data_IF_281561500358
#
_entry.id   IF_281561500358
#
_cell.length_a   1.000
_cell.length_b   1.000
_cell.length_c   1.000
_cell.angle_alpha   90.00
_cell.angle_beta   90.00
_cell.angle_gamma   90.00
#
_symmetry.space_group_name_H-M   'P 1'
#
loop_
_entity.id
_entity.type
_entity.pdbx_description
1 polymer ?
#
# COMPACT_ATOMS: atom_id res chain seq x y z
N UNK A 1 -2.50 7.68 -21.05
CA UNK A 1 -1.59 8.91 -20.97
C UNK A 1 -0.94 8.98 -22.17
N UNK A 2 -1.23 9.94 -22.96
CA UNK A 2 0.43 10.55 -24.19
C UNK A 2 1.00 10.94 -23.50
N UNK A 3 2.27 10.78 -24.36
CA UNK A 3 3.65 11.46 -23.77
C UNK A 3 3.40 13.16 -24.03
N UNK A 4 2.56 13.59 -25.43
CA UNK A 4 3.01 14.99 -25.85
C UNK A 4 2.16 15.71 -24.61
N UNK A 5 1.67 15.36 -24.00
CA UNK A 5 0.82 16.21 -22.77
C UNK A 5 1.77 15.97 -21.18
N UNK A 6 2.62 15.10 -21.43
CA UNK A 6 3.38 15.35 -20.21
C UNK A 6 4.49 16.51 -20.02
N UNK A 7 5.11 16.96 -21.24
CA UNK A 7 5.94 18.04 -21.19
C UNK A 7 5.61 19.18 -20.51
N UNK A 8 4.92 19.27 -20.46
CA UNK A 8 3.93 20.98 -19.71
C UNK A 8 4.34 20.47 -17.88
N UNK A 9 4.70 19.18 -17.43
CA UNK A 9 5.17 18.50 -15.71
C UNK A 9 6.08 19.06 -15.33
N UNK A 10 6.18 20.00 -14.10
CA UNK A 10 7.56 19.91 -13.97
C UNK A 10 8.16 18.04 -13.49
N UNK A 11 9.23 18.04 -13.74
CA UNK A 11 10.05 16.86 -12.69
C UNK A 11 11.26 17.32 -11.69
N UNK A 12 10.89 16.03 -11.36
CA UNK A 12 10.85 14.73 -11.27
C UNK A 12 8.97 14.95 -10.56
N UNK A 13 7.67 14.29 -10.96
CA UNK A 13 6.16 13.94 -10.90
C UNK A 13 5.89 13.04 -10.83
N UNK A 14 5.27 12.70 -9.69
CA UNK A 14 4.40 11.85 -9.87
C UNK A 14 2.78 11.63 -10.16
N UNK A 15 2.71 11.35 -11.24
CA UNK A 15 1.01 11.62 -11.88
C UNK A 15 0.09 10.35 -11.70
N UNK A 16 -1.11 10.60 -11.61
CA UNK A 16 -2.46 9.36 -11.17
C UNK A 16 -3.16 9.59 -11.84
N UNK A 17 -3.68 8.76 -12.71
CA UNK A 17 -4.82 8.80 -13.56
C UNK A 17 -5.92 8.32 -13.26
N UNK A 18 -6.80 9.04 -13.25
CA UNK A 18 -8.67 8.95 -12.59
C UNK A 18 -8.98 8.01 -13.28
N UNK A 19 -8.60 7.74 -14.63
CA UNK A 19 -9.51 6.62 -15.18
C UNK A 19 -9.08 5.26 -14.80
N UNK A 20 -7.83 4.93 -14.71
CA UNK A 20 -7.00 3.73 -14.09
C UNK A 20 -7.55 3.55 -12.66
N UNK A 21 -7.67 4.19 -11.75
CA UNK A 21 -8.08 4.59 -10.60
C UNK A 21 -9.10 3.86 -10.63
N UNK A 22 -10.22 4.31 -11.18
CA UNK A 22 -12.35 4.29 -10.87
C UNK A 22 -11.85 3.09 -11.53
N UNK A 23 -11.36 2.75 -12.69
CA UNK A 23 -11.46 1.11 -12.99
C UNK A 23 -11.43 -0.13 -12.02
N UNK A 24 -10.07 0.51 -11.47
CA UNK A 24 -9.92 -0.18 -10.51
C UNK A 24 -10.83 -0.29 -8.95
N UNK A 25 -11.03 0.62 -8.58
CA UNK A 25 -12.31 0.50 -7.76
C UNK A 25 -13.21 0.13 -7.82
N UNK A 26 -13.72 0.03 -9.48
CA UNK A 26 -15.11 -0.51 -9.69
C UNK A 26 -14.81 -2.19 -9.74
N UNK A 27 -14.01 -2.86 -10.20
CA UNK A 27 -13.40 -3.95 -10.05
C UNK A 27 -13.54 -4.67 -8.35
N UNK A 28 -12.96 -3.63 -7.31
CA UNK A 28 -13.46 -3.93 -5.81
C UNK A 28 -14.77 -3.70 -5.80
N UNK A 29 -15.28 -2.56 -6.01
CA UNK A 29 -17.08 -2.72 -5.48
C UNK A 29 -17.60 -3.80 -6.28
N UNK A 30 -17.33 -4.82 -7.18
CA UNK A 30 -18.03 -5.43 -7.61
C UNK A 30 -17.77 -6.95 -6.66
N UNK A 31 -16.55 -6.96 -5.77
CA UNK A 31 -16.43 -7.91 -4.77
C UNK A 31 -17.74 -7.66 -3.84
N UNK A 32 -17.70 -6.36 -3.16
CA UNK A 32 -18.34 -6.02 -2.08
C UNK A 32 -19.76 -6.17 -2.42
N UNK A 33 -20.34 -6.17 -3.65
CA UNK A 33 -21.69 -5.78 -4.26
C UNK A 33 -22.09 -7.36 -4.31
N UNK A 34 -21.24 -8.62 -4.55
CA UNK A 34 -21.84 -9.96 -4.41
C UNK A 34 -21.37 -10.51 -3.32
N UNK A 35 -20.48 -10.08 -2.40
CA UNK A 35 -20.54 -11.10 -1.07
C UNK A 35 -20.85 -10.30 -0.23
N UNK A 36 -21.23 -8.91 0.27
CA UNK A 36 -21.22 -7.99 1.14
C UNK A 36 -20.24 -7.85 2.04
N UNK A 37 -18.97 -8.52 1.62
CA UNK A 37 -17.73 -7.41 2.45
C UNK A 37 -17.51 -6.42 2.47
N UNK A 38 -16.98 -5.60 3.45
CA UNK A 38 -16.36 -4.37 3.43
C UNK A 38 -15.27 -4.25 3.07
N UNK A 39 -14.81 -3.14 2.23
CA UNK A 39 -13.31 -3.13 1.13
C UNK A 39 -13.06 -1.26 2.01
N UNK A 40 -11.85 -1.55 2.48
CA UNK A 40 -11.05 -0.26 3.22
C UNK A 40 -9.65 -0.14 2.62
N UNK A 41 -9.48 1.07 2.09
CA UNK A 41 -8.18 1.85 1.69
C UNK A 41 -7.01 1.11 2.51
N UNK A 42 -6.16 0.82 2.46
CA UNK A 42 -4.57 0.26 3.14
C UNK A 42 -4.28 1.97 2.99
N UNK A 43 -3.62 2.82 3.74
CA UNK A 43 -3.27 3.92 4.02
C UNK A 43 -1.55 3.80 3.35
N UNK A 44 -1.01 2.85 4.34
CA UNK A 44 0.36 2.52 3.88
C UNK A 44 0.57 2.24 2.72
N UNK A 45 -0.10 2.02 1.86
CA UNK A 45 -0.16 1.20 0.38
C UNK A 45 -0.32 2.99 -0.58
N UNK A 46 -1.27 3.26 -0.43
CA UNK A 46 -2.06 4.56 -1.50
C UNK A 46 -3.01 5.60 -0.29
N UNK A 47 -1.86 6.90 -0.31
CA UNK A 47 -2.63 7.13 0.48
C UNK A 47 -2.77 9.13 0.25
N UNK A 48 -2.80 9.44 -1.42
CA UNK A 48 -3.56 10.97 -1.84
C UNK A 48 -4.55 10.93 -1.82
N UNK A 49 -4.90 11.83 -0.40
CA UNK A 49 -6.03 12.20 -0.14
C UNK A 49 -6.99 12.96 -1.19
N UNK A 50 -5.96 14.04 -2.03
CA UNK A 50 -6.96 14.93 -3.43
C UNK A 50 -8.01 13.78 -4.20
N UNK A 51 -7.38 12.35 -4.27
CA UNK A 51 -8.08 11.17 -4.83
C UNK A 51 -9.28 10.87 -3.71
N UNK A 52 -9.18 10.91 -2.63
CA UNK A 52 -10.18 10.38 -1.83
C UNK A 52 -11.91 10.36 -1.93
N UNK A 53 -12.58 11.55 -2.63
CA UNK A 53 -14.01 11.69 -2.92
C UNK A 53 -14.16 11.00 -4.06
N UNK A 54 -13.08 10.56 -4.70
CA UNK A 54 -13.49 9.35 -5.53
C UNK A 54 -13.56 8.18 -4.68
N UNK A 55 -12.46 7.49 -4.42
CA UNK A 55 -12.51 6.48 -3.40
C UNK A 55 -13.90 6.07 -2.95
N UNK A 56 -13.96 7.05 -2.06
CA UNK A 56 -14.98 7.32 -1.06
C UNK A 56 -16.74 6.61 -1.77
N UNK A 57 -16.69 6.75 -3.12
CA UNK A 57 -17.80 6.29 -3.25
C UNK A 57 -17.71 4.94 -4.01
N UNK A 58 -16.93 4.12 -3.47
CA UNK A 58 -17.00 2.65 -3.62
C UNK A 58 -16.35 2.16 -2.63
N UNK A 59 -15.34 2.36 -1.30
CA UNK A 59 -15.10 2.03 -0.60
C UNK A 59 -15.70 2.64 1.09
N UNK A 60 -16.11 2.04 1.88
CA UNK A 60 -16.53 2.37 3.45
C UNK A 60 -15.23 3.10 3.83
N UNK A 61 -14.40 2.93 3.84
CA UNK A 61 -13.04 3.39 5.13
C UNK A 61 -11.42 3.50 4.72
N UNK A 62 -11.01 3.58 5.69
CA UNK A 62 -9.47 3.39 5.57
C UNK A 62 -9.01 2.42 6.50
N UNK A 63 -7.67 1.88 6.41
CA UNK A 63 -6.61 1.66 7.54
C UNK A 63 -5.43 2.21 7.29
N UNK A 64 -5.20 2.14 8.97
CA UNK A 64 -3.90 3.16 9.41
C UNK A 64 -3.59 2.04 10.05
N UNK A 65 -1.74 2.55 9.88
CA UNK A 65 -0.77 1.80 10.74
C UNK A 65 -0.05 2.83 11.84
N UNK A 66 -0.71 4.66 12.16
CA UNK A 66 -0.18 5.34 12.92
C UNK A 66 -1.20 5.79 13.01
N UNK A 67 -0.90 6.98 14.10
CA UNK A 67 -1.93 8.10 14.62
C UNK A 67 -2.10 9.06 13.40
N UNK A 68 -1.03 9.65 12.55
CA UNK A 68 -0.84 10.28 11.62
C UNK A 68 -1.83 9.85 9.91
N UNK A 69 -2.01 8.65 9.58
CA UNK A 69 -2.19 8.27 9.11
C UNK A 69 -4.19 7.72 9.51
N UNK A 70 -4.26 7.69 10.56
CA UNK A 70 -5.71 7.22 11.24
C UNK A 70 -5.99 8.72 11.14
N UNK A 71 -5.74 9.66 11.44
CA UNK A 71 -6.10 11.29 11.12
C UNK A 71 -6.64 11.81 10.09
N UNK A 72 -5.24 11.30 9.16
CA UNK A 72 -5.81 11.37 7.66
C UNK A 72 -6.72 10.69 7.08
N UNK A 73 -6.66 9.71 7.63
CA UNK A 73 -8.11 8.76 6.87
C UNK A 73 -9.40 9.11 7.85
N UNK A 74 -9.44 9.99 9.15
CA UNK A 74 -10.63 10.65 9.32
C UNK A 74 -10.95 11.87 9.19
N UNK A 75 -9.94 12.49 8.63
CA UNK A 75 -9.99 14.45 8.59
C UNK A 75 -10.94 14.30 6.86
N UNK A 76 -9.72 13.45 6.21
CA UNK A 76 -10.19 13.82 4.48
C UNK A 76 -11.04 12.48 3.99
N UNK A 77 -10.65 11.47 4.54
CA UNK A 77 -11.54 10.34 3.53
C UNK A 77 -13.39 10.15 4.50
N UNK A 78 -13.03 10.26 5.75
CA UNK A 78 -14.53 10.57 6.63
C UNK A 78 -15.28 9.40 6.69
N UNK A 79 -14.54 8.37 6.32
CA UNK A 79 -15.40 6.79 6.28
C UNK A 79 -15.39 6.23 7.96
N UNK A 80 -15.76 4.62 7.90
CA UNK A 80 -14.54 3.82 9.00
C UNK A 80 -13.24 4.11 8.94
N UNK A 81 -13.07 4.42 9.98
CA UNK A 81 -11.43 3.95 10.53
C UNK A 81 -11.24 3.19 11.01
N UNK A 82 -10.16 1.86 10.22
CA UNK A 82 -9.77 1.00 11.19
C UNK A 82 -8.04 1.36 11.25
N UNK A 83 -7.23 0.67 12.75
CA UNK A 83 -6.12 1.06 12.97
C UNK A 83 -5.38 -0.25 13.37
N UNK A 84 -4.14 -1.36 12.82
CA UNK A 84 -3.19 -1.69 13.21
C UNK A 84 -1.97 -1.05 13.10
N UNK A 85 -1.39 -1.11 14.36
CA UNK A 85 0.41 -1.57 14.61
C UNK A 85 0.78 -2.45 15.43
N UNK A 86 2.43 -2.73 14.96
CA UNK A 86 2.45 -3.62 16.08
C UNK A 86 3.04 -3.11 17.73
N UNK A 87 2.96 -1.96 17.97
CA UNK A 87 2.44 -1.48 19.08
C UNK A 87 1.81 -0.04 19.51
N UNK A 88 1.21 -0.11 20.25
CA UNK A 88 1.13 1.50 20.64
C UNK A 88 1.53 2.34 21.73
N UNK A 89 1.99 3.62 21.81
CA UNK A 89 2.27 4.03 23.69
C UNK A 89 1.53 4.04 24.14
N UNK A 90 1.24 5.01 25.18
CA UNK A 90 0.17 5.65 26.36
C UNK A 90 -0.24 6.68 25.50
N UNK A 91 0.34 7.62 24.76
CA UNK A 91 0.36 8.99 24.02
C UNK A 91 -0.56 8.79 22.60
N UNK A 92 -0.09 7.06 22.00
CA UNK A 92 -0.43 6.70 20.55
C UNK A 92 -2.30 6.32 20.85
N UNK A 93 -2.38 5.80 21.86
CA UNK A 93 -3.76 5.30 22.60
C UNK A 93 -4.42 6.68 23.07
N UNK A 94 -4.55 7.42 23.67
CA UNK A 94 -5.30 8.64 23.95
C UNK A 94 -5.47 9.66 22.38
N UNK A 95 -4.42 10.05 21.42
CA UNK A 95 -4.67 10.28 20.00
C UNK A 95 -5.31 9.86 19.19
N UNK A 96 -5.18 8.25 18.94
CA UNK A 96 -6.05 7.96 18.11
C UNK A 96 -7.25 7.10 18.43
N UNK A 97 -8.02 7.03 19.71
CA UNK A 97 -8.76 6.49 19.83
C UNK A 97 -10.19 7.33 19.49
N UNK A 98 -10.13 9.03 19.59
CA UNK A 98 -11.21 9.76 18.65
C UNK A 98 -11.17 9.53 17.21
N UNK A 99 -10.14 8.77 16.64
CA UNK A 99 -10.01 9.25 15.33
C UNK A 99 -10.47 7.80 14.70
N UNK A 100 -10.73 6.28 15.29
CA UNK A 100 -11.01 4.99 14.86
C UNK A 100 -12.03 4.51 15.47
N UNK A 101 -12.87 3.75 14.77
CA UNK A 101 -13.79 3.13 15.09
C UNK A 101 -13.49 1.63 15.08
N UNK A 102 -12.16 0.95 14.59
CA UNK A 102 -11.92 -0.17 15.27
C UNK A 102 -10.04 -0.06 15.28
N UNK A 103 -9.72 -0.98 16.62
CA UNK A 103 -7.94 -0.93 16.59
C UNK A 103 -7.84 -2.52 17.16
N UNK A 104 -7.03 -2.71 16.16
CA UNK A 104 -6.82 -4.16 16.18
C UNK A 104 -5.37 -3.87 17.40
N UNK A 105 -4.92 -5.03 18.23
CA UNK A 105 -3.73 -4.99 19.06
C UNK A 105 -3.26 -6.03 18.36
N UNK A 106 -1.97 -6.16 18.37
CA UNK A 106 -0.66 -7.06 17.82
C UNK A 106 -0.08 -8.33 19.12
N UNK A 107 -0.73 -7.94 20.33
CA UNK A 107 -0.76 -9.06 21.27
C UNK A 107 -1.40 -9.19 22.40
N UNK A 108 -1.71 -9.61 23.13
CA UNK A 108 -2.66 -10.12 24.59
C UNK A 108 -2.39 -9.07 25.25
N UNK A 109 -0.88 -8.91 25.37
CA UNK A 109 -0.68 -7.49 26.32
C UNK A 109 -0.53 -6.59 26.36
N UNK A 110 -0.53 -5.93 25.12
CA UNK A 110 -1.03 -4.66 24.14
C UNK A 110 -2.48 -4.45 24.69
N UNK A 111 -3.81 -5.81 24.31
CA UNK A 111 -4.97 -5.78 24.46
C UNK A 111 -5.12 -5.47 26.29
N UNK A 112 -4.37 -6.58 26.99
CA UNK A 112 -5.22 -6.21 28.31
C UNK A 112 -4.56 -5.16 28.64
N UNK A 113 -3.63 -4.55 28.58
CA UNK A 113 -3.06 -2.98 29.04
C UNK A 113 -4.46 -1.84 28.30
N UNK A 114 -4.62 -2.10 27.33
CA UNK A 114 -5.46 -1.01 27.08
C UNK A 114 -6.82 -0.64 26.81
N UNK A 115 -7.32 -1.85 27.33
CA UNK A 115 -9.00 -2.53 26.51
C UNK A 115 -9.84 -1.60 27.51
N UNK A 116 -9.45 -1.28 28.99
CA UNK A 116 -10.30 -0.68 29.31
C UNK A 116 -10.58 0.81 29.33
N UNK A 117 -8.95 1.67 28.74
CA UNK A 117 -9.44 2.90 28.15
C UNK A 117 -10.00 2.77 26.83
N UNK A 118 -10.22 1.82 25.97
CA UNK A 118 -10.73 1.90 24.89
C UNK A 118 -12.27 1.57 25.10
N UNK A 119 -12.45 0.62 26.11
CA UNK A 119 -14.07 0.03 26.58
C UNK A 119 -14.81 1.47 27.23
N UNK A 120 -13.93 2.03 27.79
CA UNK A 120 -14.41 3.94 28.56
C UNK A 120 -14.81 4.84 27.96
N UNK A 121 -14.35 4.66 26.68
CA UNK A 121 -13.71 5.89 25.78
C UNK A 121 -15.47 5.87 25.39
N UNK A 122 -16.09 7.62 25.27
CA UNK A 122 -16.70 8.07 25.06
C UNK A 122 -17.95 7.24 23.70
N UNK A 123 -17.24 7.59 22.82
CA UNK A 123 -17.49 6.98 21.41
C UNK A 123 -16.57 5.38 21.93
N UNK A 124 -17.85 4.48 20.71
CA UNK A 124 -17.58 3.13 21.21
C UNK A 124 -16.65 2.45 19.98
N UNK A 125 -15.49 1.77 20.05
CA UNK A 125 -14.44 1.42 19.29
C UNK A 125 -14.55 -0.43 19.18
N UNK A 126 -14.60 -0.76 18.20
CA UNK A 126 -14.63 -2.59 18.32
C UNK A 126 -13.01 -2.59 17.94
N UNK A 127 -12.42 -3.62 19.12
CA UNK A 127 -11.25 -4.31 19.47
C UNK A 127 -11.56 -5.42 18.70
N UNK A 128 -9.57 -5.52 17.78
CA UNK A 128 -9.63 -6.70 17.37
C UNK A 128 -7.98 -7.01 17.89
N UNK A 129 -8.12 -8.48 17.48
CA UNK A 129 -6.43 -9.18 17.86
C UNK A 129 -5.97 -9.44 16.28
N UNK A 130 -4.88 -9.19 16.18
CA UNK A 130 -4.16 -9.62 15.29
C UNK A 130 -3.50 -11.16 15.59
N UNK A 131 -3.79 -11.53 14.13
CA UNK A 131 -3.68 -13.65 14.44
C UNK A 131 -2.47 -13.60 13.36
N UNK A 132 -1.78 -14.43 13.89
CA UNK A 132 -0.54 -14.76 12.95
C UNK A 132 -1.03 -16.16 12.75
N UNK A 133 -1.74 -16.95 11.32
CA UNK A 133 -1.68 -18.29 10.95
C UNK A 133 -0.63 -18.79 10.84
N UNK A 134 0.84 -18.36 11.27
CA UNK A 134 2.20 -19.65 10.73
C UNK A 134 1.88 -20.05 9.20
N UNK A 135 1.45 -19.34 8.55
CA UNK A 135 1.08 -19.84 7.23
C UNK A 135 1.60 -18.63 6.51
N UNK A 136 2.53 -18.46 5.10
CA UNK A 136 2.17 -17.68 4.15
C UNK A 136 3.26 -18.08 2.90
N UNK A 137 2.32 -18.03 1.70
CA UNK A 137 3.38 -18.02 0.57
C UNK A 137 4.29 -17.03 -0.08
N UNK A 138 4.58 -16.03 0.69
CA UNK A 138 5.59 -15.09 0.43
C UNK A 138 6.87 -15.25 0.11
N UNK A 139 7.31 -15.46 -1.60
CA UNK A 139 8.76 -15.82 -0.88
C UNK A 139 10.19 -14.75 -0.02
N UNK A 140 9.92 -13.79 -0.38
CA UNK A 140 10.88 -12.41 -0.01
C UNK A 140 10.90 -12.57 1.67
N UNK A 141 11.65 -12.95 2.47
CA UNK A 141 11.44 -12.68 4.15
C UNK A 141 11.28 -11.52 4.18
N UNK A 142 11.35 -10.44 3.58
CA UNK A 142 11.37 -9.14 4.14
C UNK A 142 9.63 -8.92 4.16
N UNK A 143 9.09 -9.76 3.82
CA UNK A 143 7.52 -8.82 3.21
C UNK A 143 6.81 -9.98 4.23
N UNK A 144 7.21 -11.62 4.12
CA UNK A 144 6.62 -12.59 5.16
C UNK A 144 6.62 -12.17 6.41
N UNK A 145 4.76 -11.94 6.78
CA UNK A 145 4.59 -11.84 8.59
C UNK A 145 4.87 -12.63 8.86
N UNK A 146 5.00 -14.43 8.09
CA UNK A 146 4.75 -15.42 9.23
C UNK A 146 5.65 -15.88 9.11
N UNK A 147 6.86 -15.26 8.94
CA UNK A 147 8.28 -16.24 9.10
C UNK A 147 8.37 -16.63 10.36
N UNK A 148 9.57 -17.77 10.48
CA UNK A 148 9.43 -17.84 11.39
C UNK A 148 10.39 -16.06 12.48
N UNK A 149 10.49 -16.63 13.90
CA UNK A 149 10.34 -15.70 14.68
C UNK A 149 9.96 -13.97 14.17
N UNK A 150 8.77 -13.96 13.41
CA UNK A 150 7.97 -12.57 13.14
C UNK A 150 7.96 -12.05 14.65
N UNK A 151 7.58 -10.78 14.52
CA UNK A 151 6.81 -10.00 15.22
C UNK A 151 5.53 -9.18 15.21
N UNK A 152 4.62 -10.07 14.41
CA UNK A 152 3.05 -9.93 13.93
C UNK A 152 2.20 -10.52 13.99
N UNK A 153 1.50 -10.19 14.94
CA UNK A 153 0.32 -11.18 15.06
C UNK A 153 0.64 -12.10 16.27
N UNK A 154 -0.36 -12.94 16.80
CA UNK A 154 -1.02 -13.51 17.86
C UNK A 154 -1.11 -14.97 17.12
N UNK A 155 0.31 -16.01 17.84
CA UNK A 155 0.39 -17.67 17.08
C UNK A 155 -1.14 -18.53 17.71
N UNK A 156 -1.77 -19.28 17.54
CA UNK A 156 -2.63 -20.51 18.16
C UNK A 156 -2.27 -20.72 19.52
N UNK A 157 -0.77 -21.11 19.43
CA UNK A 157 -0.50 -21.55 21.00
C UNK A 157 -0.51 -20.14 21.99
N UNK A 158 -0.31 -19.27 21.99
CA UNK A 158 -0.64 -18.25 22.70
C UNK A 158 -2.19 -17.91 23.24
N UNK A 159 -3.05 -18.74 22.51
CA UNK A 159 -4.39 -18.47 23.09
C UNK A 159 -4.85 -19.26 24.11
N UNK A 160 -4.10 -20.52 24.62
CA UNK A 160 -4.24 -21.23 25.67
C UNK A 160 -4.66 -20.40 26.74
N UNK A 161 -5.92 -20.56 27.61
CA UNK A 161 -6.12 -20.08 28.96
C UNK A 161 -6.64 -18.68 29.04
N UNK A 162 -6.63 -17.91 27.58
CA UNK A 162 -7.16 -16.62 27.85
C UNK A 162 -8.15 -16.58 27.60
N UNK A 163 -8.82 -15.90 28.47
CA UNK A 163 -10.33 -15.24 27.88
C UNK A 163 -10.55 -13.54 26.84
N UNK A 164 -11.55 -14.31 25.77
CA UNK A 164 -11.21 -13.28 25.27
C UNK A 164 -12.22 -12.03 24.75
N UNK A 165 -12.72 -12.26 25.93
CA UNK A 165 -14.23 -11.31 26.48
C UNK A 165 -13.71 -9.97 26.18
N UNK A 166 -14.25 -8.98 25.25
CA UNK A 166 -14.34 -7.88 24.81
C UNK A 166 -13.80 -7.78 23.38
N UNK A 167 -12.89 -8.49 22.74
CA UNK A 167 -12.76 -8.39 21.57
C UNK A 167 -13.98 -8.88 20.74
N UNK A 168 -13.74 -8.18 19.36
CA UNK A 168 -14.87 -7.84 18.62
C UNK A 168 -14.48 -8.63 17.15
N UNK A 169 -12.83 -8.81 17.24
CA UNK A 169 -12.41 -9.16 16.14
C UNK A 169 -11.42 -9.90 15.63
N UNK A 170 -11.01 -10.36 14.34
CA UNK A 170 -9.78 -10.61 14.21
C UNK A 170 -9.02 -10.14 12.41
N UNK A 171 -7.88 -9.90 12.69
CA UNK A 171 -7.34 -9.16 11.84
C UNK A 171 -5.95 -10.56 11.62
N UNK A 172 -5.82 -10.94 10.35
CA UNK A 172 -4.68 -11.06 9.80
C UNK A 172 -4.05 -10.80 8.21
N UNK A 173 -3.17 -10.73 8.11
CA UNK A 173 -2.50 -10.04 6.81
C UNK A 173 -1.54 -11.12 6.17
N UNK A 174 -1.43 -11.81 5.05
CA UNK A 174 -0.08 -12.81 5.15
C UNK A 174 -0.14 -12.38 3.80
N UNK A 175 -1.06 -11.70 2.84
CA UNK A 175 -0.15 -11.99 1.58
C UNK A 175 0.11 -10.91 0.81
N UNK A 176 1.10 -10.77 -0.25
CA UNK A 176 1.79 -10.16 -0.78
C UNK A 176 1.57 -10.16 -2.44
N UNK A 177 1.23 -9.51 -2.84
CA UNK A 177 0.95 -9.46 -4.60
C UNK A 177 0.57 -10.51 -4.79
N UNK A 178 -0.77 -11.39 -4.20
CA UNK A 178 -1.03 -12.84 -4.36
C UNK A 178 -2.21 -13.31 -4.59
N UNK A 179 -2.49 -13.90 -5.80
CA UNK A 179 -4.28 -14.24 -6.40
C UNK A 179 -5.02 -14.74 -5.03
N UNK A 180 -6.47 -15.14 -5.44
CA UNK A 180 -7.11 -15.85 -5.06
C UNK A 180 -7.06 -17.36 -4.23
N UNK A 181 -6.26 -17.97 -4.84
CA UNK A 181 -5.74 -19.42 -4.53
C UNK A 181 -5.15 -19.76 -3.18
N UNK A 182 -4.02 -18.51 -2.99
CA UNK A 182 -3.30 -18.18 -1.60
C UNK A 182 -4.50 -17.97 -1.01
N UNK A 183 -4.89 -16.93 -1.22
CA UNK A 183 -6.22 -16.58 -0.01
C UNK A 183 -6.69 -18.24 0.62
N UNK A 184 -7.06 -18.91 -0.72
CA UNK A 184 -8.04 -19.90 -0.31
C UNK A 184 -7.14 -20.81 1.06
N UNK A 185 -6.04 -21.37 0.18
CA UNK A 185 -4.95 -22.08 1.70
C UNK A 185 -4.71 -21.69 2.49
N UNK A 186 -4.92 -20.09 3.00
CA UNK A 186 -4.65 -19.53 4.06
C UNK A 186 -5.91 -19.56 4.85
N UNK A 187 -7.17 -19.34 4.26
CA UNK A 187 -8.22 -19.26 5.56
C UNK A 187 -8.63 -21.01 5.64
N UNK A 188 -8.42 -21.89 4.85
CA UNK A 188 -8.10 -23.30 5.33
C UNK A 188 -7.32 -23.51 6.59
N UNK A 189 -6.39 -22.86 6.48
CA UNK A 189 -5.05 -22.88 7.60
C UNK A 189 -5.82 -22.08 8.88
N UNK A 190 -5.95 -20.67 8.94
CA UNK A 190 -6.93 -19.72 9.53
C UNK A 190 -8.38 -20.11 10.72
N UNK A 191 -9.42 -20.84 9.65
CA UNK A 191 -10.26 -21.43 10.34
C UNK A 191 -9.52 -22.47 11.29
N UNK A 192 -9.11 -23.78 10.62
CA UNK A 192 -8.42 -24.66 11.29
C UNK A 192 -7.83 -24.34 12.39
N UNK A 193 -7.21 -23.76 12.84
CA UNK A 193 -6.32 -22.76 13.58
C UNK A 193 -6.93 -21.67 14.95
N UNK A 194 -8.25 -21.48 14.33
CA UNK A 194 -8.70 -20.23 14.60
C UNK A 194 -10.17 -20.10 14.54
N UNK A 195 -10.66 -21.36 14.16
CA UNK A 195 -12.08 -21.55 13.76
C UNK A 195 -12.91 -21.58 14.99
N UNK A 196 -12.43 -22.21 16.30
CA UNK A 196 -13.35 -22.26 17.39
C UNK A 196 -13.52 -20.97 17.86
N UNK A 197 -12.66 -19.91 17.53
CA UNK A 197 -12.87 -18.86 18.14
C UNK A 197 -14.05 -17.51 17.58
N UNK A 198 -14.09 -17.66 16.37
CA UNK A 198 -14.62 -17.28 15.73
C UNK A 198 -16.20 -17.20 15.54
N UNK A 199 -16.81 -17.68 15.92
CA UNK A 199 -18.35 -18.10 17.12
C UNK A 199 -18.17 -16.75 17.81
N UNK A 200 -17.46 -16.21 18.23
CA UNK A 200 -17.44 -15.17 19.24
C UNK A 200 -17.25 -13.45 18.31
N UNK A 201 -16.36 -13.96 17.51
CA UNK A 201 -16.11 -12.66 17.05
C UNK A 201 -17.72 -11.76 16.10
N UNK A 202 -17.52 -10.96 16.41
CA UNK A 202 -18.25 -9.75 15.20
C UNK A 202 -17.78 -9.58 13.82
N UNK A 203 -16.24 -9.66 13.81
CA UNK A 203 -15.84 -9.25 12.09
C UNK A 203 -14.80 -10.17 12.23
N UNK A 204 -14.04 -10.45 10.75
CA UNK A 204 -12.95 -10.84 10.56
C UNK A 204 -12.47 -9.94 9.14
N UNK A 205 -10.93 -9.88 9.70
CA UNK A 205 -10.38 -8.51 8.57
C UNK A 205 -9.06 -9.46 7.86
N UNK A 206 -9.34 -9.80 6.65
CA UNK A 206 -8.16 -10.75 5.61
C UNK A 206 -7.06 -10.33 5.30
N UNK A 207 -7.00 -8.81 5.83
CA UNK A 207 -5.72 -7.90 5.32
C UNK A 207 -6.03 -7.63 3.93
N UNK A 208 -4.60 -6.75 3.52
CA UNK A 208 -4.48 -6.53 2.21
C UNK A 208 -3.17 -7.91 1.27
N UNK A 209 -2.74 -7.32 0.46
CA UNK A 209 -1.85 -8.19 -0.30
C UNK A 209 -2.75 -8.61 -1.59
N UNK A 210 -3.99 -8.83 -1.80
CA UNK A 210 -5.11 -9.43 -3.22
C UNK A 210 -4.32 -8.41 -3.94
N UNK A 211 -4.37 -8.94 -4.96
CA UNK A 211 -4.25 -8.06 -6.25
C UNK A 211 -5.51 -7.79 -7.14
N UNK A 212 -6.36 -7.60 -6.50
CA UNK A 212 -7.78 -7.69 -6.61
C UNK A 212 -8.05 -7.13 -8.31
N UNK A 213 -7.23 -5.91 -8.72
CA UNK A 213 -7.53 -5.00 -9.76
C UNK A 213 -6.31 -5.83 -10.88
N UNK A 214 -5.57 -6.72 -10.59
CA UNK A 214 -4.43 -7.20 -11.48
C UNK A 214 -5.55 -7.77 -12.73
N UNK A 215 -4.72 -7.88 -14.13
CA UNK A 215 -6.19 -8.97 -15.28
C UNK A 215 -5.84 -10.02 -15.08
N UNK A 216 -4.85 -10.94 -14.26
CA UNK A 216 -5.44 -12.01 -14.05
C UNK A 216 -5.75 -12.50 -12.93
N UNK A 217 -5.76 -11.66 -11.94
CA UNK A 217 -6.58 -11.80 -10.75
C UNK A 217 -8.69 -12.30 -10.51
N UNK A 218 -8.43 -13.95 -9.69
CA UNK A 218 -9.45 -14.49 -10.13
C UNK A 218 -10.18 -13.98 -9.20
N UNK A 219 -10.90 -13.22 -9.28
CA UNK A 219 -12.33 -12.14 -8.76
C UNK A 219 -13.26 -13.61 -8.09
N UNK A 220 -13.39 -14.13 -9.29
CA UNK A 220 -14.52 -15.06 -9.18
C UNK A 220 -14.18 -16.45 -7.80
N UNK A 221 -13.14 -16.52 -7.81
CA UNK A 221 -12.52 -17.23 -6.82
C UNK A 221 -12.77 -16.91 -5.52
N UNK A 222 -12.42 -15.21 -5.62
CA UNK A 222 -12.27 -14.56 -4.35
C UNK A 222 -13.94 -14.31 -3.55
N UNK A 223 -14.33 -14.31 -4.40
CA UNK A 223 -16.67 -13.72 -4.19
C UNK A 223 -16.38 -15.68 -3.31
N UNK A 224 -16.40 -16.45 -4.16
CA UNK A 224 -17.10 -17.65 -3.72
C UNK A 224 -16.03 -17.86 -2.38
N UNK A 225 -14.64 -17.98 -2.30
CA UNK A 225 -14.31 -17.98 -0.93
C UNK A 225 -14.89 -17.39 0.50
N UNK A 226 -14.96 -15.67 0.06
CA UNK A 226 -15.85 -15.06 0.89
C UNK A 226 -17.53 -15.24 1.03
N UNK A 227 -18.29 -15.62 0.02
CA UNK A 227 -19.55 -16.36 0.38
C UNK A 227 -19.43 -17.51 1.16
N UNK A 228 -18.54 -18.85 0.58
CA UNK A 228 -18.53 -19.52 1.57
C UNK A 228 -18.23 -19.57 3.43
N UNK A 229 -17.00 -18.47 3.46
CA UNK A 229 -16.73 -18.55 4.87
C UNK A 229 -18.13 -17.52 5.54
N UNK A 230 -18.37 -16.70 4.74
CA UNK A 230 -19.84 -15.73 5.10
C UNK A 230 -21.09 -16.88 5.73
N UNK A 231 -20.98 -17.60 4.79
CA UNK A 231 -21.84 -19.43 5.23
C UNK A 231 -21.58 -19.71 6.32
N UNK A 232 -20.68 -20.21 6.33
CA UNK A 232 -19.94 -21.16 7.89
C UNK A 232 -20.33 -19.65 9.04
N UNK A 233 -19.74 -18.69 8.50
CA UNK A 233 -19.79 -17.80 10.21
C UNK A 233 -20.82 -16.60 9.57
N UNK A 234 -22.14 -16.71 9.77
CA UNK A 234 -23.00 -15.75 9.10
C UNK A 234 -22.99 -14.12 10.19
N UNK A 235 -22.20 -14.25 11.22
CA UNK A 235 -22.54 -13.00 12.12
C UNK A 235 -21.08 -12.50 12.11
N UNK A 236 -19.83 -12.85 11.31
CA UNK A 236 -19.02 -12.14 11.14
C UNK A 236 -18.62 -11.36 10.04
N UNK A 237 -18.87 -10.17 10.08
CA UNK A 237 -18.71 -9.42 8.83
C UNK A 237 -16.88 -9.43 8.47
N UNK A 238 -17.10 -9.69 6.77
CA UNK A 238 -15.32 -9.76 6.62
C UNK A 238 -14.94 -8.58 6.33
N UNK A 239 -13.99 -8.14 6.47
CA UNK A 239 -13.32 -6.70 5.19
C UNK A 239 -12.12 -7.15 5.06
N UNK A 240 -11.36 -6.25 4.01
CA UNK A 240 -10.32 -6.47 3.41
C UNK A 240 -9.56 -4.99 2.78
N UNK A 241 -8.05 -4.87 3.32
CA UNK A 241 -7.64 -4.20 2.92
C UNK A 241 -6.53 -4.07 2.15
N UNK A 242 -7.09 -3.85 0.72
CA UNK A 242 -6.28 -3.81 -0.27
C UNK A 242 -5.30 -2.22 -0.35
N UNK A 243 -4.44 -1.97 -0.34
CA UNK A 243 -3.43 -0.76 -0.63
C UNK A 243 -3.41 -0.14 -1.92
N UNK A 244 -2.22 -1.67 -2.25
CA UNK A 244 -1.78 -1.32 -3.99
C UNK A 244 -2.45 -1.71 -5.14
N UNK A 245 -3.70 -2.64 -4.70
CA UNK A 245 -4.39 -3.01 -5.59
C UNK A 245 -5.68 -2.16 -5.98
N UNK A 246 -5.84 -0.99 -5.06
CA UNK A 246 -6.63 0.53 -5.61
C UNK A 246 -5.73 1.30 -6.85
N UNK A 247 -4.41 1.32 -6.50
CA UNK A 247 -3.77 2.14 -7.56
C UNK A 247 -3.06 1.54 -8.24
N UNK A 248 -2.97 0.38 -8.63
CA UNK A 248 -1.97 -0.79 -9.50
C UNK A 248 -2.57 -0.23 -11.11
N UNK A 249 -1.21 0.00 -11.59
CA UNK A 249 -1.08 0.80 -12.61
C UNK A 249 -1.75 2.50 -13.00
N UNK A 250 -2.13 2.80 -11.90
CA UNK A 250 -2.87 3.95 -11.89
C UNK A 250 -1.56 5.34 -11.58
N UNK A 251 -0.37 4.84 -12.06
CA UNK A 251 -0.10 6.57 -11.81
C UNK A 251 1.69 5.96 -12.35
N UNK A 252 2.48 6.98 -12.77
CA UNK A 252 3.49 6.94 -13.25
C UNK A 252 4.16 8.28 -12.54
N UNK A 253 5.24 7.39 -12.29
CA UNK A 253 6.74 8.72 -12.16
C UNK A 253 7.44 9.17 -13.37
N UNK A 254 7.10 10.41 -13.82
CA UNK A 254 8.00 11.17 -15.14
C UNK A 254 9.36 12.32 -14.50
N UNK A 255 10.46 11.31 -15.25
CA UNK A 255 11.69 11.78 -14.35
C UNK A 255 12.29 12.35 -15.62
N UNK A 256 13.16 13.68 -15.33
CA UNK A 256 14.20 14.32 -16.61
C UNK A 256 15.34 13.51 -16.32
N UNK A 257 15.97 13.14 -17.87
CA UNK A 257 17.76 13.23 -17.82
C UNK A 257 18.59 14.05 -17.51
N UNK A 258 19.07 14.34 -16.43
CA UNK A 258 20.34 15.74 -16.01
C UNK A 258 22.11 15.40 -16.32
N UNK A 259 22.41 14.43 -16.85
CA UNK A 259 23.56 13.93 -17.29
C UNK A 259 23.69 12.59 -18.31
N UNK A 260 24.70 13.13 -19.39
CA UNK A 260 24.92 11.51 -19.92
C UNK A 260 26.16 11.49 -20.00
N UNK A 261 27.26 10.37 -19.53
CA UNK A 261 28.35 10.45 -19.81
C UNK A 261 28.67 8.94 -20.18
N UNK A 262 29.91 8.41 -20.99
CA UNK A 262 30.45 7.05 -20.90
C UNK A 262 31.56 6.70 -20.44
N UNK A 263 31.35 5.75 -19.61
CA UNK A 263 32.58 5.04 -19.16
C UNK A 263 32.77 3.28 -19.38
N UNK A 264 32.66 2.60 -20.15
CA UNK A 264 33.10 1.47 -20.62
C UNK A 264 31.17 1.02 -20.69
N UNK A 265 30.40 1.80 -20.39
CA UNK A 265 29.39 1.53 -20.56
C UNK A 265 28.86 3.43 -21.11
N UNK A 266 27.07 3.29 -21.49
CA UNK A 266 26.65 4.30 -21.46
C UNK A 266 26.18 4.87 -19.89
N UNK A 267 26.58 5.77 -18.97
CA UNK A 267 25.17 6.06 -17.78
C UNK A 267 24.65 7.46 -17.98
N UNK A 268 23.71 7.50 -16.89
CA UNK A 268 22.57 8.73 -17.82
C UNK A 268 22.21 9.02 -15.88
N UNK A 269 22.02 10.12 -16.01
CA UNK A 269 21.74 10.42 -14.03
C UNK A 269 20.65 11.58 -14.17
N UNK A 270 19.58 10.55 -13.38
CA UNK A 270 18.32 11.24 -13.30
C UNK A 270 17.79 12.48 -12.38
N UNK A 271 16.44 12.97 -12.50
CA UNK A 271 16.26 14.37 -11.16
C UNK A 271 15.51 13.20 -10.16
N UNK A 272 15.20 11.88 -10.49
CA UNK A 272 15.31 10.89 -8.91
C UNK A 272 16.12 9.98 -8.57
N UNK A 273 15.78 9.65 -7.72
CA UNK A 273 16.59 8.82 -7.03
C UNK A 273 16.03 7.32 -6.45
N UNK A 274 16.32 6.40 -6.92
CA UNK A 274 16.06 5.12 -5.90
C UNK A 274 15.74 5.34 -4.63
N UNK A 275 16.65 5.81 -3.58
CA UNK A 275 16.93 5.62 -2.11
C UNK A 275 15.98 6.13 -1.78
N UNK A 276 15.70 7.45 -2.77
CA UNK A 276 14.93 8.82 -1.86
C UNK A 276 13.65 8.58 -2.33
N UNK A 277 13.23 8.67 -3.70
CA UNK A 277 12.24 8.38 -4.40
C UNK A 277 11.00 6.99 -4.71
N UNK A 278 12.31 6.11 -4.94
CA UNK A 278 11.58 4.83 -5.24
C UNK A 278 12.01 3.68 -4.40
N UNK A 279 11.84 3.50 -2.87
CA UNK A 279 13.43 2.81 -2.10
C UNK A 279 13.12 1.32 -2.62
N UNK A 280 12.15 0.84 -2.98
CA UNK A 280 11.35 -0.72 -3.21
C UNK A 280 12.27 -1.47 -4.38
N UNK A 281 12.96 -0.07 -5.20
CA UNK A 281 14.32 -0.60 -6.23
C UNK A 281 15.38 -0.98 -5.39
N UNK A 282 15.66 -0.59 -3.89
CA UNK A 282 16.77 -1.14 -3.18
C UNK A 282 16.10 -2.37 -1.90
N UNK A 283 15.31 -1.83 -1.56
CA UNK A 283 14.79 -3.03 -0.76
C UNK A 283 14.03 -4.67 -1.22
N UNK A 284 13.53 -3.76 -2.23
CA UNK A 284 13.23 -5.84 -3.12
C UNK A 284 13.68 -5.46 -4.36
N UNK A 285 14.83 -5.69 -4.48
CA UNK A 285 15.39 -5.50 -5.90
C UNK A 285 14.82 -5.96 -6.74
N UNK A 286 14.26 -4.85 -7.55
CA UNK A 286 13.27 -4.78 -9.12
C UNK A 286 13.72 -3.80 -9.67
N UNK A 287 13.36 -4.12 -11.01
CA UNK A 287 13.80 -2.96 -12.04
C UNK A 287 12.27 -2.30 -12.35
N UNK A 288 11.97 -1.13 -12.24
CA UNK A 288 10.72 -0.36 -12.64
C UNK A 288 10.28 -0.70 -14.10
N UNK A 289 9.59 -0.74 -14.57
CA UNK A 289 9.56 -0.59 -16.14
C UNK A 289 9.24 0.83 -16.60
N UNK A 290 10.34 1.47 -17.68
CA UNK A 290 9.94 2.31 -18.28
C UNK A 290 9.40 2.52 -19.54
N UNK A 291 8.69 3.03 -19.80
CA UNK A 291 7.83 3.18 -21.23
C UNK A 291 8.83 3.38 -22.31
N UNK A 292 8.87 3.17 -23.17
CA UNK A 292 10.24 3.01 -24.72
C UNK A 292 10.94 2.27 -24.20
N UNK A 293 11.44 1.75 -22.85
CA UNK A 293 12.64 0.70 -22.52
C UNK A 293 12.34 -0.58 -22.82
N UNK A 294 13.57 -0.97 -22.27
CA UNK A 294 13.36 -2.35 -22.12
C UNK A 294 14.36 -3.20 -21.24
N UNK A 295 14.86 -4.80 -21.58
CA UNK A 295 16.11 -5.32 -21.32
C UNK A 295 17.23 -5.12 -21.55
N UNK A 296 17.78 -5.13 -20.78
CA UNK A 296 19.62 -4.79 -21.25
C UNK A 296 19.61 -5.43 -22.78
N UNK A 297 20.37 -5.22 -23.66
CA UNK A 297 20.46 -5.73 -24.64
C UNK A 297 19.20 -6.39 -25.54
N UNK A 298 18.41 -5.71 -25.23
CA UNK A 298 17.21 -6.14 -26.45
C UNK A 298 17.19 -4.84 -27.65
N UNK A 299 17.16 -4.14 -27.17
CA UNK A 299 17.38 -2.48 -28.29
C UNK A 299 18.79 -2.11 -28.29
N UNK A 300 19.02 -1.19 -29.19
CA UNK A 300 20.90 -1.24 -29.73
C UNK A 300 21.40 -0.61 -28.50
N UNK A 301 21.14 0.08 -27.69
CA UNK A 301 21.79 0.81 -26.63
C UNK A 301 21.50 0.17 -25.16
N UNK A 302 22.50 0.23 -24.45
CA UNK A 302 22.21 -0.26 -23.48
C UNK A 302 22.72 0.53 -22.20
N UNK A 303 22.16 1.41 -21.39
CA UNK A 303 22.56 2.46 -20.41
C UNK A 303 21.98 2.63 -19.30
N UNK A 304 23.25 2.47 -17.76
CA UNK A 304 22.67 2.89 -16.67
C UNK A 304 22.39 3.86 -16.09
N UNK A 305 20.68 3.67 -15.51
CA UNK A 305 20.29 5.14 -14.61
C UNK A 305 20.57 4.66 -13.50
N UNK A 306 21.15 6.11 -13.35
CA UNK A 306 21.32 6.34 -11.64
C UNK A 306 20.42 7.75 -11.79
N UNK A 307 20.70 7.93 -9.98
CA UNK A 307 19.82 8.71 -9.33
C UNK A 307 20.95 9.98 -9.22
N UNK A 308 20.18 11.27 -8.39
CA UNK A 308 21.28 12.35 -7.94
C UNK A 308 21.68 11.98 -6.39
N UNK A 309 21.39 11.34 -5.88
CA UNK A 309 22.18 11.06 -4.64
C UNK A 309 23.41 11.31 -4.24
N UNK A 310 24.23 11.23 -3.09
CA UNK A 310 25.55 10.92 -3.32
C UNK A 310 25.83 9.19 -3.12
N UNK A 311 24.59 9.20 -2.69
CA UNK A 311 24.43 7.27 -2.26
C UNK A 311 25.33 6.39 -3.42
N UNK A 312 26.32 5.68 -3.25
CA UNK A 312 26.76 4.97 -4.09
C UNK A 312 25.83 3.70 -5.10
N UNK A 313 25.40 3.44 -4.02
CA UNK A 313 24.23 2.79 -4.67
C UNK A 313 22.76 2.99 -5.03
N UNK A 314 22.79 4.48 -5.50
CA UNK A 314 21.66 4.79 -5.74
C UNK A 314 21.55 4.57 -7.66
N UNK A 315 21.24 3.42 -7.58
CA UNK A 315 21.13 3.14 -8.63
C UNK A 315 20.05 2.70 -9.24
N UNK A 316 19.18 2.74 -10.42
CA UNK A 316 17.41 2.53 -10.52
C UNK A 316 17.90 1.07 -11.33
N UNK A 317 18.34 0.88 -12.15
CA UNK A 317 19.15 -0.28 -13.39
C UNK A 317 19.62 -0.12 -14.64
N UNK A 318 19.79 -1.21 -15.28
CA UNK A 318 20.01 -1.03 -16.93
C UNK A 318 19.02 -1.30 -17.30
N UNK A 319 18.96 -0.76 -18.46
CA UNK A 319 17.88 -0.91 -19.89
C UNK A 319 18.09 -0.25 -20.79
N UNK A 320 17.92 -0.94 -22.32
CA UNK A 320 17.90 -0.98 -23.58
C UNK A 320 17.02 0.51 -24.04
N UNK A 321 17.71 0.82 -25.02
CA UNK A 321 16.67 1.58 -25.95
C UNK A 321 17.15 2.05 -27.50
N UNK A 322 16.53 2.82 -28.23
CA UNK A 322 16.45 2.46 -29.57
C UNK A 322 17.64 3.51 -29.97
N UNK A 323 17.76 4.81 -28.92
CA UNK A 323 18.73 6.19 -29.61
C UNK A 323 19.40 6.20 -28.04
N UNK A 324 20.48 6.62 -27.80
CA UNK A 324 21.11 6.81 -26.54
C UNK A 324 20.38 8.09 -25.62
N UNK A 325 20.19 7.54 -24.18
CA UNK A 325 19.10 9.13 -23.71
C UNK A 325 20.34 10.56 -23.90
N UNK A 326 19.30 11.39 -23.99
CA UNK A 326 20.12 12.79 -24.06
C UNK A 326 19.48 13.66 -22.97
N UNK A 327 20.65 14.83 -22.42
CA UNK A 327 20.01 15.48 -21.16
C UNK A 327 18.93 15.88 -21.76
N UNK A 328 17.85 16.11 -21.03
CA UNK A 328 16.10 16.84 -21.04
C UNK A 328 15.29 15.66 -21.76
N UNK A 329 15.93 14.39 -22.01
CA UNK A 329 14.78 13.55 -21.95
C UNK A 329 13.87 13.28 -20.89
N UNK A 330 12.78 13.08 -21.31
CA UNK A 330 11.76 12.57 -20.52
C UNK A 330 11.75 11.00 -20.20
N UNK A 331 11.94 10.41 -19.13
CA UNK A 331 11.66 8.88 -19.30
C UNK A 331 10.27 8.59 -17.79
N UNK A 332 9.40 7.62 -18.15
CA UNK A 332 8.05 7.58 -17.59
C UNK A 332 8.48 6.31 -17.07
N UNK A 333 8.06 6.44 -15.84
CA UNK A 333 8.44 4.88 -14.78
C UNK A 333 6.97 4.61 -14.74
N UNK A 334 6.56 3.22 -14.73
CA UNK A 334 4.99 2.49 -14.70
C UNK A 334 4.89 2.08 -13.39
N UNK A 335 3.81 2.49 -12.87
CA UNK A 335 3.18 1.47 -12.07
C UNK A 335 3.72 2.52 -10.83
N UNK A 336 3.57 4.09 -10.52
CA UNK A 336 4.55 4.61 -9.17
C UNK A 336 3.81 5.64 -8.52
N UNK A 337 1.85 4.90 -8.13
CA UNK A 337 1.49 5.68 -7.18
C UNK A 337 1.59 4.98 -6.21
N UNK A 338 1.73 3.63 -6.37
CA UNK A 338 1.48 3.60 -4.72
C UNK A 338 2.75 3.21 -4.39
N UNK A 339 2.72 2.54 -2.72
CA UNK A 339 4.03 2.51 -1.73
C UNK A 339 5.32 3.32 -2.31
N UNK A 340 5.71 4.00 -3.54
CA UNK A 340 6.45 4.66 -4.11
C UNK A 340 6.19 6.30 -3.74
N UNK A 341 4.63 6.69 -3.70
CA UNK A 341 4.66 7.64 -3.39
C UNK A 341 4.79 8.01 -1.75
N UNK A 342 4.45 7.14 -1.07
CA UNK A 342 4.16 7.13 0.70
C UNK A 342 5.47 6.74 1.70
N UNK A 343 6.64 6.10 0.46
CA UNK A 343 8.08 5.99 1.12
C UNK A 343 9.30 6.53 0.98
N UNK A 344 8.46 7.72 -0.13
CA UNK A 344 9.32 8.63 -0.70
C UNK A 344 10.00 9.37 0.62
N UNK A 345 11.60 10.07 0.43
CA UNK A 345 12.22 10.86 1.53
C UNK A 345 13.14 11.62 0.95
N UNK A 346 13.42 12.41 1.77
CA UNK A 346 14.77 14.13 1.18
C UNK A 346 15.85 14.00 1.66
N UNK A 347 16.09 12.53 1.33
CA UNK A 347 17.86 12.16 1.69
C UNK A 347 18.26 12.69 0.81
N UNK A 348 19.97 13.22 1.17
CA UNK A 348 20.93 14.40 0.59
C UNK A 348 20.25 15.74 0.21
N UNK A 349 18.67 16.16 1.04
CA UNK A 349 17.97 17.33 0.33
C UNK A 349 17.49 17.51 -1.08
N UNK A 350 17.45 16.05 -1.66
CA UNK A 350 16.99 15.84 -2.95
C UNK A 350 15.89 16.51 -2.83
N UNK A 351 14.68 17.17 -3.84
CA UNK A 351 13.49 17.88 -4.05
C UNK A 351 12.48 16.44 -3.72
N UNK A 352 11.60 16.43 -3.05
CA UNK A 352 10.61 15.49 -3.35
C UNK A 352 9.06 15.50 -4.62
N UNK A 353 9.30 14.72 -5.51
CA UNK A 353 8.89 14.45 -6.60
C UNK A 353 7.38 15.15 -6.83
N UNK A 354 7.18 16.02 -7.63
CA UNK A 354 5.81 16.73 -7.08
C UNK A 354 4.46 15.81 -7.93
N UNK A 355 3.57 16.18 -7.29
CA UNK A 355 1.85 15.70 -7.63
C UNK A 355 1.38 15.95 -8.48
N UNK A 356 1.06 15.05 -9.34
CA UNK A 356 -0.29 15.56 -10.73
C UNK A 356 -1.53 14.59 -10.51
N UNK A 357 -2.46 14.95 -11.20
CA UNK A 357 -3.61 13.99 -11.72
C UNK A 357 -3.84 14.04 -13.71
N UNK A 358 -3.83 13.07 -13.68
CA UNK A 358 -4.49 13.23 -15.07
C UNK A 358 -6.07 12.78 -15.24
N UNK A 359 -6.33 13.62 -15.98
CA UNK A 359 -8.67 13.39 -16.31
C UNK A 359 -7.92 13.13 -17.57
N UNK A 360 -8.54 11.71 -17.92
CA UNK A 360 -8.78 10.77 -18.79
C UNK A 360 -10.06 11.72 -20.02
N UNK A 361 -11.07 11.83 -19.52
CA UNK A 361 -12.27 12.76 -19.62
C UNK A 361 -11.92 14.22 -20.78
N UNK A 362 -11.39 15.01 -19.77
CA UNK A 362 -10.88 16.21 -19.91
C UNK A 362 -9.09 16.05 -20.87
N UNK A 363 -8.61 15.25 -20.92
CA UNK A 363 -7.31 15.02 -21.26
C UNK A 363 -6.56 15.87 -20.46
N UNK A 364 -6.67 16.52 -20.03
CA UNK A 364 -5.90 17.71 -18.98
C UNK A 364 -4.85 16.65 -17.76
N UNK A 365 -3.92 17.56 -17.51
CA UNK A 365 -3.39 17.20 -16.06
C UNK A 365 -3.32 18.81 -14.85
N UNK A 366 -3.69 18.29 -14.04
CA UNK A 366 -3.41 19.47 -12.89
C UNK A 366 -2.44 18.80 -11.85
N UNK A 367 -1.45 20.08 -11.56
CA UNK A 367 -0.50 19.85 -11.18
C UNK A 367 -0.98 20.01 -9.39
N UNK A 368 -1.12 19.14 -8.81
CA UNK A 368 -1.88 18.92 -7.45
C UNK A 368 -0.72 20.03 -6.38
N UNK A 369 0.29 19.55 -6.10
CA UNK A 369 1.55 19.60 -4.98
C UNK A 369 2.72 19.97 -6.01
N UNK A 370 3.61 20.56 -5.17
CA UNK A 370 4.89 21.08 -5.90
C UNK A 370 5.79 21.06 -4.52
N UNK A 371 7.09 20.55 -4.04
CA UNK A 371 7.83 20.75 -2.93
C UNK A 371 9.10 21.76 -3.26
N UNK A 372 9.22 22.60 -2.02
CA UNK A 372 10.37 23.10 -2.19
C UNK A 372 11.19 22.99 -0.71
N UNK A 373 12.02 24.04 -0.66
CA UNK A 373 13.17 24.14 0.27
C UNK A 373 12.07 24.01 1.62
N UNK A 374 11.16 24.55 2.08
CA UNK A 374 10.66 24.26 3.00
C UNK A 374 10.12 23.00 3.96
N UNK A 375 9.96 22.43 2.86
CA UNK A 375 9.34 20.86 2.83
C UNK A 375 10.67 20.14 3.70
N UNK A 376 11.94 20.46 3.31
CA UNK A 376 13.37 19.99 3.35
C UNK A 376 13.49 20.41 5.00
N UNK A 377 13.53 21.81 4.94
CA UNK A 377 13.82 22.16 6.39
C UNK A 377 13.21 22.34 7.69
N UNK A 378 12.21 22.07 7.34
CA UNK A 378 10.83 21.99 8.54
C UNK A 378 10.94 20.41 9.22
N UNK A 379 11.46 19.25 8.45
CA UNK A 379 11.85 18.18 9.07
C UNK A 379 13.12 17.90 9.47
N UNK A 380 13.84 18.77 9.80
CA UNK A 380 15.12 19.03 10.02
C UNK A 380 15.34 19.36 11.84
N UNK A 381 14.76 20.80 12.06
CA UNK A 381 14.54 21.33 13.00
C UNK A 381 13.60 22.73 13.03
#
# INVERSE_FOLDING_TARGET
MKFNTMDQLPTPCYVVDLGILEKNLQTIDQVQQRTGAKVILALKGFAMYRVFPLIKRYLCGTTASSVHEARLGREEFGGEVHAYAPAYSDQDIEEILPLVDHISFNSFSQWERYRDRVESFPKPVSIGLRINPEYSEIATPLYDPCRANSRLGMRRCQFGGKNLSGLDGFHFHTLCEQNADTLERTLEVVESKFGGFLSEMKWINFGGGHHISRPDYDVDRLCALIEAFSQRHPHCQVYLEPGEAIALNAGVMVASVLDVFEDQSCHAILDVSATAHMPDVLEMPYRPIIRGADDPGVKTITCRLGGLTCLAGDEIGQYSFDRPPQVGDRLVFEDMAHYTMVKNTTFNGVRLPGIALYDPHEQSFELIRQFGYDDYRQRLS
#
